data_IF_294177632874
#
_entry.id   IF_294177632874
#
_cell.length_a   1.000
_cell.length_b   1.000
_cell.length_c   1.000
_cell.angle_alpha   90.00
_cell.angle_beta   90.00
_cell.angle_gamma   90.00
#
_symmetry.space_group_name_H-M   'P 1'
#
loop_
_entity.id
_entity.type
_entity.pdbx_description
1 polymer ?
#
# COMPACT_ATOMS: atom_id res chain seq x y z
N UNK A 1 1.72 -0.88 15.89
CA UNK A 1 0.57 0.09 15.50
C UNK A 1 0.67 0.26 14.19
N UNK A 2 -0.87 0.54 13.38
CA UNK A 2 -1.08 0.58 12.01
C UNK A 2 -1.87 2.29 11.94
N UNK A 3 -1.27 2.75 11.33
CA UNK A 3 -1.80 4.03 10.78
C UNK A 3 -2.27 4.33 9.29
N UNK A 4 -3.69 5.02 9.72
CA UNK A 4 -4.04 5.02 8.35
C UNK A 4 -4.24 6.77 8.06
N UNK A 5 -3.87 7.05 6.64
CA UNK A 5 -3.56 8.51 6.57
C UNK A 5 -4.69 9.06 5.72
N UNK A 6 -5.61 9.61 5.83
CA UNK A 6 -6.81 9.84 4.99
C UNK A 6 -6.60 11.67 4.84
N UNK A 7 -7.05 12.45 3.96
CA UNK A 7 -6.57 13.73 3.18
C UNK A 7 -7.75 13.97 1.62
N UNK A 8 -7.69 15.19 1.95
CA UNK A 8 -7.99 15.65 0.00
C UNK A 8 -6.82 15.69 -0.75
N UNK A 9 -6.84 15.96 -2.13
CA UNK A 9 -6.21 16.17 -3.05
C UNK A 9 -5.02 17.09 -3.11
N UNK A 10 -3.63 17.01 -2.46
CA UNK A 10 -2.86 18.13 -2.08
C UNK A 10 -2.51 18.50 -0.80
N UNK A 11 -3.75 17.88 0.04
CA UNK A 11 -3.27 18.38 1.68
C UNK A 11 -2.17 17.81 2.42
N UNK A 12 -1.36 17.29 1.77
CA UNK A 12 -0.05 17.09 2.30
C UNK A 12 0.23 15.48 3.02
N UNK A 13 -1.22 14.40 2.90
CA UNK A 13 -1.20 12.91 3.09
C UNK A 13 0.17 12.16 3.07
N UNK A 14 0.54 12.71 1.92
CA UNK A 14 2.11 12.02 1.30
C UNK A 14 3.37 12.15 2.12
N UNK A 15 3.41 13.42 2.28
CA UNK A 15 3.92 14.39 3.25
C UNK A 15 4.32 13.82 4.10
N UNK A 16 3.55 13.53 4.77
CA UNK A 16 2.83 13.17 6.50
C UNK A 16 3.60 11.38 6.63
N UNK A 17 3.01 10.80 5.29
CA UNK A 17 3.43 9.17 5.26
C UNK A 17 4.88 8.89 5.17
N UNK A 18 5.92 9.74 4.33
CA UNK A 18 7.09 10.00 4.47
C UNK A 18 7.76 10.08 5.57
N UNK A 19 7.32 11.42 6.23
CA UNK A 19 7.80 11.97 7.34
C UNK A 19 7.98 10.60 8.51
N UNK A 20 6.75 9.92 8.26
CA UNK A 20 6.85 8.79 9.69
C UNK A 20 7.77 7.61 8.72
N UNK A 21 7.91 6.90 7.91
CA UNK A 21 8.87 6.50 7.06
C UNK A 21 10.02 7.04 7.53
N UNK A 22 10.47 8.02 7.66
CA UNK A 22 12.25 8.29 7.61
C UNK A 22 12.48 8.74 9.23
N UNK A 23 11.54 9.11 10.16
CA UNK A 23 11.68 9.53 10.96
C UNK A 23 11.61 9.01 12.31
N UNK A 24 10.32 7.79 12.15
CA UNK A 24 9.66 6.89 13.00
C UNK A 24 9.76 5.55 12.39
N UNK A 25 10.73 5.43 11.43
CA UNK A 25 11.00 4.32 10.91
C UNK A 25 9.56 3.12 10.70
N UNK A 26 8.65 3.37 10.35
CA UNK A 26 7.23 3.13 9.87
C UNK A 26 7.45 2.52 8.59
N UNK A 27 7.02 1.48 7.99
CA UNK A 27 6.81 0.73 6.84
C UNK A 27 5.55 1.30 6.32
N UNK A 28 5.71 1.33 5.29
CA UNK A 28 4.27 1.91 4.05
C UNK A 28 3.71 0.40 3.39
N UNK A 29 2.24 0.71 3.63
CA UNK A 29 1.77 -0.57 3.00
C UNK A 29 0.91 0.48 1.80
N UNK A 30 1.03 -0.51 0.93
CA UNK A 30 -0.69 -0.22 -0.37
C UNK A 30 -1.42 -1.03 -0.26
N UNK A 31 -2.93 -0.37 -0.88
CA UNK A 31 -4.10 -1.21 -1.29
C UNK A 31 -4.25 -0.89 -3.00
N UNK A 32 -4.54 -1.93 -3.62
CA UNK A 32 -5.03 -1.55 -5.18
C UNK A 32 -6.33 -0.38 -4.99
N UNK A 33 -5.96 0.60 -5.16
CA UNK A 33 -7.14 2.20 -5.40
C UNK A 33 -8.01 1.29 -6.44
N UNK A 34 -8.98 0.94 -6.24
CA UNK A 34 -9.90 0.52 -7.19
C UNK A 34 -10.76 1.51 -8.42
N UNK A 35 -10.30 2.68 -7.97
CA UNK A 35 -10.49 3.67 -8.94
C UNK A 35 -9.12 4.30 -9.81
N UNK A 36 -8.96 3.29 -10.82
CA UNK A 36 -8.30 3.08 -11.80
C UNK A 36 -9.34 2.70 -13.45
N UNK A 37 -10.40 2.91 -13.34
CA UNK A 37 -11.13 3.07 -14.84
C UNK A 37 -11.06 3.95 -15.82
N UNK A 38 -9.38 4.16 -16.45
CA UNK A 38 -9.52 4.74 -17.62
C UNK A 38 -7.76 4.02 -18.35
N UNK A 39 -8.17 3.07 -19.28
CA UNK A 39 -7.07 2.61 -19.95
C UNK A 39 -5.93 1.80 -19.67
N UNK A 40 -5.61 0.52 -19.48
CA UNK A 40 -4.02 -0.11 -19.30
C UNK A 40 -3.66 0.12 -20.78
N UNK A 41 -2.35 1.12 -20.48
CA UNK A 41 -1.19 0.99 -21.48
C UNK A 41 -0.98 -0.23 -21.63
N UNK A 42 -0.71 -0.71 -23.30
CA UNK A 42 -0.26 -1.96 -23.79
C UNK A 42 1.31 -1.44 -23.38
N UNK A 43 2.06 -2.49 -22.72
CA UNK A 43 3.38 -1.98 -22.83
C UNK A 43 3.80 -3.39 -23.77
N UNK A 44 3.83 -3.16 -24.62
CA UNK A 44 4.95 -4.19 -25.61
C UNK A 44 6.08 -4.39 -25.16
N UNK A 45 6.61 -5.54 -24.83
CA UNK A 45 8.29 -6.22 -25.21
C UNK A 45 9.02 -5.66 -24.11
N UNK A 46 10.01 -5.89 -23.77
CA UNK A 46 10.83 -7.72 -24.17
C UNK A 46 11.32 -7.93 -22.92
N UNK A 47 11.81 -9.78 -22.81
CA UNK A 47 12.67 -10.14 -22.57
C UNK A 47 12.89 -10.50 -20.84
N UNK A 48 13.07 -11.36 -20.28
CA UNK A 48 13.84 -12.66 -21.30
C UNK A 48 13.35 -14.15 -20.63
N UNK A 49 13.65 -14.98 -21.73
CA UNK A 49 12.92 -15.96 -21.85
C UNK A 49 14.10 -17.13 -21.29
N UNK A 50 14.04 -17.77 -20.45
CA UNK A 50 14.57 -19.15 -20.36
C UNK A 50 14.29 -20.29 -19.47
N UNK A 51 13.37 -21.29 -20.62
CA UNK A 51 13.38 -22.78 -20.54
C UNK A 51 12.75 -23.63 -19.52
N UNK A 52 11.98 -24.35 -19.22
CA UNK A 52 11.99 -25.53 -19.71
C UNK A 52 11.95 -26.32 -18.00
N UNK A 53 10.70 -26.81 -17.10
CA UNK A 53 10.61 -28.54 -17.54
C UNK A 53 9.14 -29.16 -17.15
N UNK A 54 8.47 -29.27 -17.96
CA UNK A 54 7.43 -30.86 -17.57
C UNK A 54 7.24 -31.42 -16.31
N UNK A 55 5.95 -31.54 -15.88
CA UNK A 55 5.54 -33.41 -15.58
C UNK A 55 5.45 -33.19 -14.15
N UNK A 56 3.86 -33.59 -13.45
CA UNK A 56 3.25 -34.54 -12.79
C UNK A 56 3.14 -34.30 -11.28
N UNK A 57 1.54 -34.42 -11.25
CA UNK A 57 1.10 -34.57 -9.62
C UNK A 57 1.37 -34.91 -8.66
N UNK A 58 1.66 -34.43 -7.39
CA UNK A 58 1.20 -34.97 -6.18
C UNK A 58 1.04 -33.88 -5.10
N UNK A 59 0.38 -34.24 -3.58
CA UNK A 59 -0.18 -33.53 -2.73
C UNK A 59 1.38 -32.99 -2.07
N UNK A 60 1.50 -31.96 -1.28
CA UNK A 60 2.03 -31.62 0.11
C UNK A 60 1.30 -29.99 0.07
N UNK A 61 0.99 -30.28 1.96
CA UNK A 61 0.60 -29.00 2.44
C UNK A 61 2.07 -28.07 2.60
N UNK A 62 2.39 -27.26 2.39
CA UNK A 62 3.40 -26.52 2.97
C UNK A 62 2.93 -24.95 3.04
N UNK A 63 2.85 -24.23 4.32
CA UNK A 63 2.45 -23.00 4.69
C UNK A 63 3.75 -21.94 4.40
N UNK A 64 4.60 -22.04 3.77
CA UNK A 64 5.41 -20.81 3.24
C UNK A 64 5.13 -20.37 1.77
N UNK A 65 4.14 -20.38 1.25
CA UNK A 65 3.94 -19.01 0.18
C UNK A 65 3.61 -17.79 0.46
N UNK A 66 3.21 -17.72 1.67
CA UNK A 66 2.81 -16.18 1.40
C UNK A 66 3.80 -14.92 1.39
N UNK A 67 5.27 -15.58 1.75
CA UNK A 67 5.93 -14.54 2.04
C UNK A 67 6.15 -13.93 0.16
N UNK A 68 6.33 -14.88 -0.74
CA UNK A 68 6.84 -14.53 -2.38
C UNK A 68 5.87 -13.48 -3.01
N UNK A 69 4.35 -13.10 -2.11
CA UNK A 69 3.73 -12.24 -3.04
C UNK A 69 4.17 -10.73 -2.45
N UNK A 70 4.66 -10.68 -1.05
CA UNK A 70 4.86 -9.82 -0.47
C UNK A 70 5.92 -8.99 -1.10
N UNK A 71 6.28 -8.18 -2.19
CA UNK A 71 7.57 -8.02 -2.85
C UNK A 71 7.28 -6.69 -2.18
N UNK A 72 8.41 -6.31 -1.62
CA UNK A 72 9.15 -4.70 -1.25
C UNK A 72 8.87 -4.08 -2.50
N UNK A 73 8.26 -3.40 -3.41
CA UNK A 73 8.22 -2.84 -4.26
C UNK A 73 8.77 -1.22 -4.05
N UNK A 74 9.55 -0.66 -5.24
CA UNK A 74 10.05 0.66 -4.93
C UNK A 74 8.51 1.08 -5.50
N UNK A 75 7.43 1.93 -4.63
CA UNK A 75 6.44 2.38 -4.88
C UNK A 75 5.71 3.77 -5.16
N UNK A 76 6.75 4.44 -4.39
CA UNK A 76 6.65 6.12 -4.78
C UNK A 76 7.33 6.38 -5.51
N UNK A 77 6.94 7.69 -6.61
CA UNK A 77 7.61 8.40 -7.42
C UNK A 77 9.30 9.05 -6.52
N UNK A 78 9.09 9.11 -5.23
CA UNK A 78 10.70 9.54 -4.24
C UNK A 78 11.52 7.72 -4.45
N UNK A 79 10.99 6.73 -4.69
CA UNK A 79 11.77 5.81 -4.28
C UNK A 79 11.61 4.92 -2.83
N UNK A 80 11.17 5.36 -2.22
CA UNK A 80 10.26 4.92 -1.36
C UNK A 80 10.05 2.69 -1.17
N UNK A 81 10.73 2.58 0.06
CA UNK A 81 9.76 0.89 -0.10
C UNK A 81 8.84 0.60 0.42
N UNK A 82 8.09 0.13 0.30
CA UNK A 82 6.79 -0.12 0.33
C UNK A 82 5.79 -1.60 0.19
N UNK A 83 5.01 -2.26 0.81
CA UNK A 83 4.57 -3.45 0.42
C UNK A 83 3.22 -3.10 -0.05
N UNK A 84 3.18 -4.53 -1.15
CA UNK A 84 1.83 -3.83 -2.18
C UNK A 84 0.95 -5.50 -1.28
N UNK A 85 0.01 -4.88 -1.18
CA UNK A 85 -1.31 -6.07 -1.07
C UNK A 85 -2.37 -6.07 -2.05
N UNK A 86 -2.95 -7.11 -2.21
CA UNK A 86 -3.56 -7.56 -3.38
C UNK A 86 -5.43 -7.02 -2.61
N UNK A 87 -5.39 -7.01 -1.73
CA UNK A 87 -7.01 -7.07 -0.75
C UNK A 87 -6.37 -6.38 0.33
N UNK A 88 -7.47 -6.05 1.38
CA UNK A 88 -7.69 -5.48 2.60
C UNK A 88 -7.44 -6.83 3.78
N UNK A 89 -7.83 -7.68 3.34
CA UNK A 89 -8.28 -9.11 4.32
C UNK A 89 -6.39 -9.55 4.35
N UNK A 90 -5.70 -9.30 3.37
CA UNK A 90 -4.25 -9.75 3.19
C UNK A 90 -3.86 -9.09 3.67
N UNK A 91 -3.73 -7.80 3.60
CA UNK A 91 -3.32 -6.57 4.41
C UNK A 91 -3.54 -6.78 5.98
N UNK A 92 -4.70 -6.94 6.46
CA UNK A 92 -4.94 -7.54 7.84
C UNK A 92 -4.68 -8.56 8.58
N UNK A 93 -4.50 -9.46 7.49
CA UNK A 93 -3.75 -11.08 8.11
C UNK A 93 -2.22 -10.78 8.50
N UNK A 94 -1.61 -9.79 7.69
CA UNK A 94 -0.14 -9.83 7.28
C UNK A 94 0.04 -8.68 8.98
N UNK A 95 -0.62 -7.33 9.09
CA UNK A 95 -0.44 -6.37 10.26
C UNK A 95 -1.01 -6.95 11.38
N UNK A 96 -1.93 -7.73 11.61
CA UNK A 96 -2.18 -7.95 12.82
C UNK A 96 -1.42 -9.37 13.30
N UNK A 97 -0.95 -9.87 12.83
CA UNK A 97 0.15 -10.97 12.91
C UNK A 97 1.54 -10.10 13.76
N UNK A 98 1.90 -8.70 12.95
CA UNK A 98 2.86 -8.12 13.67
C UNK A 98 2.28 -6.64 13.75
N UNK A 99 1.02 -6.94 15.17
CA UNK A 99 0.70 -5.50 15.54
C UNK A 99 1.31 -4.76 15.98
N UNK A 100 2.76 -5.37 16.71
CA UNK A 100 4.12 -4.38 17.37
C UNK A 100 4.54 -3.43 16.45
N UNK A 101 4.71 -3.81 15.39
CA UNK A 101 5.19 -3.29 13.94
C UNK A 101 5.19 -1.93 13.55
N UNK A 102 5.85 -0.67 13.11
CA UNK A 102 5.06 0.18 13.02
C UNK A 102 4.57 0.22 11.10
N UNK A 103 3.94 0.53 10.63
CA UNK A 103 2.76 0.72 9.50
C UNK A 103 2.02 1.78 9.23
N UNK A 104 2.33 2.23 7.88
CA UNK A 104 1.40 3.37 7.53
C UNK A 104 0.88 3.47 5.83
N UNK A 105 -0.79 3.97 5.64
CA UNK A 105 -1.28 3.45 4.90
C UNK A 105 -1.96 4.89 4.28
N UNK A 106 -1.56 5.26 3.36
CA UNK A 106 -2.42 6.45 2.25
C UNK A 106 -3.46 6.27 1.77
N UNK A 107 -3.85 5.07 1.88
CA UNK A 107 -4.53 5.02 0.40
C UNK A 107 -6.26 4.55 1.08
N UNK A 108 -6.70 4.82 1.69
CA UNK A 108 -7.67 4.82 3.19
C UNK A 108 -8.74 5.50 2.04
N UNK A 109 -9.68 5.12 1.30
CA UNK A 109 -10.44 5.51 0.67
C UNK A 109 -12.23 5.17 0.30
N UNK A 110 -12.01 4.11 0.83
CA UNK A 110 -13.29 3.75 0.81
C UNK A 110 -13.89 3.19 2.50
N UNK A 111 -15.45 3.55 2.95
CA UNK A 111 -15.77 3.61 4.50
C UNK A 111 -16.05 2.04 4.72
N UNK A 112 -15.88 1.09 3.96
CA UNK A 112 -15.62 -0.60 4.07
C UNK A 112 -14.42 -0.93 4.72
N UNK A 113 -13.92 -0.62 3.95
CA UNK A 113 -12.13 -0.61 4.14
C UNK A 113 -11.72 0.09 5.75
N UNK A 114 -12.25 1.22 5.77
CA UNK A 114 -12.18 1.90 7.02
C UNK A 114 -12.64 1.29 8.11
N UNK A 115 -14.01 0.55 7.87
CA UNK A 115 -15.19 0.05 9.24
C UNK A 115 -14.23 -1.18 9.54
N UNK A 116 -13.41 -1.82 8.18
CA UNK A 116 -12.38 -3.27 8.79
C UNK A 116 -11.32 -2.78 9.64
N UNK A 117 -10.57 -1.47 9.40
CA UNK A 117 -9.26 -0.98 10.20
C UNK A 117 -9.38 -0.72 11.58
N UNK A 118 -11.00 0.25 11.30
CA UNK A 118 -11.21 0.66 13.06
C UNK A 118 -11.55 -0.46 13.67
N UNK A 119 -11.96 -1.87 13.45
CA UNK A 119 -11.75 -2.53 14.67
C UNK A 119 -10.96 -3.20 15.06
N UNK A 120 -9.43 -2.74 14.86
CA UNK A 120 -8.34 -3.32 15.19
C UNK A 120 -7.71 -2.24 15.93
N UNK A 121 -7.61 -2.75 17.56
CA UNK A 121 -7.36 -1.94 18.27
C UNK A 121 -5.61 -1.46 18.56
N UNK A 122 -5.01 -1.52 17.36
CA UNK A 122 -3.75 -0.52 17.03
C UNK A 122 -4.06 0.23 15.68
N UNK A 123 -5.11 0.40 15.84
CA UNK A 123 -5.27 1.30 14.45
C UNK A 123 -5.20 2.88 15.15
N UNK A 124 -4.94 3.80 14.00
CA UNK A 124 -5.42 5.02 14.19
C UNK A 124 -5.35 5.86 12.89
N UNK A 125 -6.46 6.17 12.64
CA UNK A 125 -6.84 7.23 11.22
C UNK A 125 -6.46 8.59 11.40
N UNK A 126 -5.54 9.44 11.21
CA UNK A 126 -5.18 11.06 10.73
C UNK A 126 -5.82 11.09 9.51
N UNK A 127 -6.52 12.53 9.54
CA UNK A 127 -6.86 13.14 8.58
C UNK A 127 -5.85 14.34 8.56
N UNK A 128 -5.08 14.73 7.43
CA UNK A 128 -4.80 16.15 6.70
C UNK A 128 -5.04 16.49 5.65
N UNK A 129 -5.22 17.78 6.64
CA UNK A 129 -6.17 18.91 5.68
C UNK A 129 -4.97 20.00 5.75
N UNK A 130 -5.45 21.12 4.03
CA UNK A 130 -4.48 22.09 3.89
C UNK A 130 -5.91 23.49 3.56
N UNK A 131 -5.44 24.42 3.59
CA UNK A 131 -6.47 25.51 2.92
C UNK A 131 -6.12 25.61 1.27
N UNK A 132 -7.74 25.40 1.22
CA UNK A 132 -8.14 24.98 -0.69
C UNK A 132 -6.83 25.99 -1.68
N UNK A 133 -6.35 27.23 -1.27
CA UNK A 133 -5.40 27.92 -1.84
C UNK A 133 -3.78 27.41 -1.73
N UNK A 134 -3.54 26.83 -0.72
CA UNK A 134 -2.45 26.21 -0.69
C UNK A 134 -2.34 24.53 -1.22
N UNK A 135 -3.58 24.05 -1.39
CA UNK A 135 -3.47 22.93 -2.15
C UNK A 135 -3.69 22.81 -3.64
N UNK A 136 -4.46 24.40 -4.01
CA UNK A 136 -4.03 24.52 -5.56
C UNK A 136 -3.03 25.12 -5.61
N UNK A 137 -2.63 25.90 -5.04
CA UNK A 137 -0.77 26.16 -5.80
C UNK A 137 -0.16 25.06 -5.97
N UNK A 138 -0.22 23.65 -4.72
CA UNK A 138 0.57 22.16 -5.02
C UNK A 138 0.34 21.54 -5.88
N UNK A 139 -1.34 21.39 -6.25
CA UNK A 139 -1.49 20.88 -7.84
C UNK A 139 -1.03 22.27 -8.67
N UNK A 140 -1.22 22.98 -9.03
CA UNK A 140 -0.48 23.76 -10.15
C UNK A 140 1.33 23.90 -10.29
N UNK A 141 1.77 23.86 -9.51
CA UNK A 141 3.63 23.48 -9.23
C UNK A 141 3.81 21.89 -9.37
N UNK A 142 2.81 20.85 -9.91
CA UNK A 142 3.29 19.83 -9.69
C UNK A 142 3.19 19.25 -11.72
#
# INVERSE_FOLDING_TARGET
MLIGISGSICSGKHTTAEYLVQHHGFLRLHLPTQSRVHNPPKISSSSTLVSQTNSTSHQQEDSQSDSARLLPSITDQRGTRGLTFPDVDALLDFVTKRWREHWVLTDVSDEATLEMLLRRPFFLLINVDAPVGLRYRRFTDR
#
